data_IF_551728430473
#
_entry.id   IF_551728430473
#
_cell.length_a   1.000
_cell.length_b   1.000
_cell.length_c   1.000
_cell.angle_alpha   90.00
_cell.angle_beta   90.00
_cell.angle_gamma   90.00
#
_symmetry.space_group_name_H-M   'P 1'
#
loop_
_entity.id
_entity.type
_entity.pdbx_description
1 polymer ?
#
# COMPACT_ATOMS: atom_id res chain seq x y z
N UNK A 1 11.80 -0.20 -7.21
CA UNK A 1 12.06 -1.68 -7.55
C UNK A 1 12.09 -2.17 -5.81
N UNK A 2 10.96 -3.38 -5.71
CA UNK A 2 10.93 -4.43 -4.50
C UNK A 2 12.33 -4.81 -4.54
N UNK A 3 13.00 -5.07 -2.99
CA UNK A 3 14.30 -5.30 -3.22
C UNK A 3 13.95 -6.66 -2.11
N UNK A 4 13.67 -6.87 -1.14
CA UNK A 4 13.69 -7.87 0.05
C UNK A 4 12.36 -9.41 -0.91
N UNK A 5 12.43 -10.42 0.25
CA UNK A 5 11.20 -11.07 0.02
C UNK A 5 10.29 -10.61 -0.17
N UNK A 6 8.80 -10.87 -0.55
CA UNK A 6 7.80 -10.61 -1.07
C UNK A 6 6.96 -10.99 -0.03
N UNK A 7 7.20 -11.89 0.77
CA UNK A 7 6.97 -12.58 1.97
C UNK A 7 6.96 -11.42 3.32
N UNK A 8 8.21 -11.04 3.06
CA UNK A 8 8.52 -9.79 4.28
C UNK A 8 7.87 -8.50 4.52
N UNK A 9 7.42 -8.01 3.50
CA UNK A 9 7.10 -6.91 3.21
C UNK A 9 8.25 -5.65 3.47
N UNK A 10 9.43 -6.09 3.65
CA UNK A 10 10.28 -5.07 4.28
C UNK A 10 10.55 -3.53 3.10
N UNK A 11 10.32 -4.00 2.00
CA UNK A 11 9.90 -2.37 1.26
C UNK A 11 8.96 -1.69 1.56
N UNK A 12 8.05 -2.07 1.76
CA UNK A 12 7.43 -0.99 2.89
C UNK A 12 6.93 -0.83 4.03
N UNK A 13 8.56 -0.75 4.67
CA UNK A 13 8.60 -0.41 5.85
C UNK A 13 9.10 0.97 6.21
N UNK A 14 9.38 1.18 5.45
CA UNK A 14 9.70 3.12 5.59
C UNK A 14 8.04 3.78 5.70
N UNK A 15 6.75 3.10 5.85
CA UNK A 15 5.66 3.99 5.97
C UNK A 15 5.82 4.39 7.30
N UNK A 16 6.90 3.59 8.20
CA UNK A 16 6.75 3.72 9.56
C UNK A 16 8.22 3.81 10.40
N UNK A 17 8.84 4.77 10.51
CA UNK A 17 9.63 5.16 11.04
C UNK A 17 10.67 4.30 11.97
N UNK A 18 11.58 3.91 12.04
CA UNK A 18 12.06 2.86 13.04
C UNK A 18 12.19 3.29 14.58
N UNK A 19 11.63 2.58 15.24
CA UNK A 19 11.68 3.32 16.88
C UNK A 19 10.41 4.07 16.90
N UNK A 20 9.05 4.08 16.48
CA UNK A 20 7.84 5.03 16.28
C UNK A 20 7.59 4.61 17.92
N UNK A 21 7.43 6.02 18.27
CA UNK A 21 6.82 6.18 19.85
C UNK A 21 5.27 6.33 19.91
N UNK A 22 4.17 6.09 20.94
CA UNK A 22 3.10 6.73 21.03
C UNK A 22 2.78 8.34 21.21
N UNK A 23 4.21 8.95 21.64
CA UNK A 23 4.32 10.31 21.31
C UNK A 23 4.91 10.84 20.33
N UNK A 24 4.61 10.02 19.22
CA UNK A 24 5.11 10.78 17.84
C UNK A 24 3.72 11.18 17.42
N UNK A 25 3.94 12.11 16.21
CA UNK A 25 2.76 12.17 15.08
C UNK A 25 2.09 11.61 14.92
N UNK A 26 1.03 11.33 14.29
CA UNK A 26 0.85 9.94 13.09
C UNK A 26 1.40 9.85 12.16
N UNK A 27 1.65 9.27 11.55
CA UNK A 27 2.13 9.23 9.73
C UNK A 27 1.02 9.68 8.84
N UNK A 28 1.62 9.94 8.42
CA UNK A 28 0.34 10.60 6.81
C UNK A 28 -0.87 9.80 6.04
N UNK A 29 -1.47 9.34 6.02
CA UNK A 29 -2.84 8.69 5.99
C UNK A 29 -2.43 7.99 4.72
N UNK A 30 -2.13 6.79 4.26
CA UNK A 30 -1.76 5.59 3.13
C UNK A 30 -2.66 4.99 2.90
N UNK A 31 -2.41 4.44 1.57
CA UNK A 31 -3.73 3.52 0.79
C UNK A 31 -2.38 2.44 0.39
N UNK A 32 -2.30 0.88 0.78
CA UNK A 32 -1.66 0.06 -0.38
C UNK A 32 -3.03 -0.59 -0.79
N UNK A 33 -2.56 -1.09 -1.99
CA UNK A 33 -3.25 -2.03 -2.86
C UNK A 33 -2.73 -3.61 -3.30
N UNK A 34 -2.99 -4.58 -2.47
CA UNK A 34 -2.71 -5.77 -3.31
C UNK A 34 -3.51 -6.36 -4.08
N UNK A 35 -2.84 -7.29 -4.42
CA UNK A 35 -3.62 -8.18 -5.44
C UNK A 35 -4.89 -9.40 -5.54
N UNK A 36 -4.19 -9.77 -3.66
CA UNK A 36 -4.98 -10.57 -2.74
C UNK A 36 -5.16 -10.82 -1.36
N UNK A 37 -6.43 -10.76 -0.93
CA UNK A 37 -6.55 -10.96 0.34
C UNK A 37 -5.81 -11.55 1.18
N UNK A 38 -4.97 -12.80 1.25
CA UNK A 38 -3.71 -13.00 2.08
C UNK A 38 -2.60 -12.30 1.95
N UNK A 39 -2.23 -11.55 0.80
CA UNK A 39 -1.06 -10.19 1.06
C UNK A 39 -1.65 -9.21 1.32
N UNK A 40 -2.69 -8.75 1.47
CA UNK A 40 -3.21 -7.61 2.56
C UNK A 40 -3.22 -7.52 4.46
N UNK A 41 -3.70 -8.92 3.95
CA UNK A 41 -3.43 -9.41 5.71
C UNK A 41 -2.34 -9.33 6.16
N UNK A 42 -1.13 -10.10 5.99
CA UNK A 42 0.27 -10.21 5.95
C UNK A 42 0.74 -9.03 6.17
N UNK A 43 0.44 -8.29 5.07
CA UNK A 43 1.37 -7.04 5.15
C UNK A 43 0.85 -6.30 6.11
N UNK A 44 -0.44 -6.03 6.65
CA UNK A 44 -0.93 -5.61 7.54
C UNK A 44 -0.34 -5.86 8.78
N UNK A 45 -0.63 -7.20 9.34
CA UNK A 45 0.26 -7.89 10.53
C UNK A 45 1.53 -6.94 10.06
N UNK A 46 2.80 -7.21 9.06
CA UNK A 46 4.12 -7.07 9.10
C UNK A 46 4.45 -5.47 9.61
N UNK A 47 3.42 -4.46 9.22
CA UNK A 47 3.77 -3.14 9.13
C UNK A 47 3.19 -3.17 11.09
N UNK A 48 2.27 -3.61 11.42
CA UNK A 48 1.62 -3.51 12.86
C UNK A 48 3.07 -3.91 13.89
N UNK A 49 3.94 -5.13 13.49
CA UNK A 49 4.61 -5.61 14.14
C UNK A 49 5.56 -4.03 14.28
N UNK A 50 5.82 -3.29 13.21
CA UNK A 50 6.62 -2.05 13.36
C UNK A 50 6.14 -1.14 14.59
N UNK A 51 5.21 -1.29 15.35
CA UNK A 51 4.53 -0.03 15.84
C UNK A 51 3.88 -0.51 17.11
N UNK A 52 4.28 0.08 18.23
CA UNK A 52 3.99 0.12 19.63
C UNK A 52 2.57 -0.75 19.74
N UNK A 53 2.17 -1.74 20.52
CA UNK A 53 1.06 -2.75 20.49
C UNK A 53 0.10 -2.02 20.58
N UNK A 54 -0.07 -0.57 21.16
CA UNK A 54 -1.33 0.49 21.77
C UNK A 54 -1.54 0.91 19.84
N UNK A 55 -0.38 1.20 19.12
CA UNK A 55 -1.32 2.46 17.96
C UNK A 55 -0.92 0.44 16.55
N UNK A 56 -0.84 -0.24 16.78
CA UNK A 56 -0.88 -1.37 15.82
C UNK A 56 -2.33 -1.66 15.27
N UNK A 57 -3.31 -1.40 16.12
CA UNK A 57 -4.88 -0.86 15.76
C UNK A 57 -5.38 0.25 14.35
N UNK A 58 -4.10 1.02 14.24
CA UNK A 58 -4.40 2.69 13.11
C UNK A 58 -3.73 1.87 11.44
N UNK A 59 -3.57 0.48 11.48
CA UNK A 59 -3.01 0.05 10.10
C UNK A 59 -3.86 -1.25 10.27
N UNK A 60 -4.80 -0.92 9.34
CA UNK A 60 -5.54 -2.07 8.75
C UNK A 60 -6.14 -3.22 7.44
N UNK A 61 -6.27 -3.89 7.56
CA UNK A 61 -6.51 -4.64 6.56
C UNK A 61 -8.29 -3.90 6.04
N UNK A 62 -8.91 -4.70 4.78
CA UNK A 62 -10.05 -4.14 3.80
C UNK A 62 -10.23 -5.04 3.02
N UNK A 63 -10.99 -5.78 2.70
CA UNK A 63 -11.66 -6.47 0.94
C UNK A 63 -13.12 -6.71 1.44
N UNK A 64 -13.15 -7.01 0.29
CA UNK A 64 -14.49 -7.09 -0.34
C UNK A 64 -15.90 -7.61 0.67
N UNK A 65 -15.17 -9.12 1.19
CA UNK A 65 -15.11 -10.16 1.90
C UNK A 65 -16.33 -9.85 3.33
N UNK A 66 -15.76 -8.57 3.46
CA UNK A 66 -15.57 -7.57 5.15
C UNK A 66 -17.48 -7.86 4.82
N UNK A 67 -17.89 -7.85 6.55
CA UNK A 67 -19.42 -6.95 7.00
C UNK A 67 -19.56 -5.61 6.22
N UNK A 68 -20.72 -5.53 5.86
CA UNK A 68 -20.70 -3.76 5.76
C UNK A 68 -20.54 -2.97 6.68
N UNK A 69 -21.07 -3.21 8.01
CA UNK A 69 -20.95 -2.08 9.37
C UNK A 69 -19.16 -2.11 9.56
N UNK A 70 -18.64 -3.49 9.46
CA UNK A 70 -17.25 -2.72 9.55
C UNK A 70 -16.59 -2.19 8.42
N UNK A 71 -17.07 -2.34 7.13
CA UNK A 71 -16.34 -1.33 6.08
C UNK A 71 -16.92 0.39 6.38
N UNK A 72 -18.01 0.75 7.07
CA UNK A 72 -18.87 1.73 7.30
C UNK A 72 -17.75 2.61 8.50
N UNK A 73 -17.25 1.39 9.10
CA UNK A 73 -16.78 1.80 10.40
C UNK A 73 -15.52 2.02 10.29
N UNK A 74 -14.82 1.64 9.23
CA UNK A 74 -13.51 1.61 9.58
C UNK A 74 -13.22 2.84 8.47
N UNK A 75 -14.31 3.05 7.29
CA UNK A 75 -14.45 4.36 6.55
C UNK A 75 -14.10 6.05 7.80
N UNK A 76 -15.03 5.56 8.41
CA UNK A 76 -15.52 6.77 9.41
C UNK A 76 -13.97 6.99 10.34
N UNK A 77 -13.39 6.12 10.48
CA UNK A 77 -11.99 5.83 11.40
C UNK A 77 -10.81 6.61 10.71
N UNK A 78 -10.99 6.20 9.16
CA UNK A 78 -9.88 6.80 8.37
C UNK A 78 -10.21 7.98 7.88
N UNK A 79 -11.36 8.60 8.04
CA UNK A 79 -11.66 9.99 7.74
C UNK A 79 -11.44 10.93 9.05
N UNK A 80 -11.72 10.49 10.11
CA UNK A 80 -11.16 11.36 11.45
C UNK A 80 -9.92 11.26 11.74
N UNK A 81 -9.25 10.27 11.58
CA UNK A 81 -7.59 9.88 11.57
C UNK A 81 -7.20 8.87 12.51
N UNK A 82 -8.79 8.46 12.78
CA UNK A 82 -7.85 6.98 13.88
C UNK A 82 -7.35 5.88 13.22
N UNK A 83 -7.50 5.39 12.07
CA UNK A 83 -6.81 4.95 11.10
C UNK A 83 -6.39 5.35 10.18
N UNK A 84 -4.68 5.24 10.31
CA UNK A 84 -4.01 5.57 9.35
C UNK A 84 -3.47 5.07 7.87
N UNK A 85 -3.53 3.93 8.12
CA UNK A 85 -3.05 2.62 7.10
C UNK A 85 -4.16 2.08 6.62
N UNK A 86 -4.65 2.07 5.52
CA UNK A 86 -5.36 0.45 4.93
C UNK A 86 -4.25 0.29 3.63
N UNK A 87 -4.55 -1.75 3.95
CA UNK A 87 -4.27 -2.55 3.09
C UNK A 87 -5.25 -3.23 2.71
N UNK A 88 -5.44 -2.84 1.20
CA UNK A 88 -6.56 -3.09 0.70
C UNK A 88 -6.43 -4.00 -0.66
N UNK A 89 -7.43 -4.46 -0.67
CA UNK A 89 -7.41 -5.32 -2.42
C UNK A 89 -8.57 -4.80 -3.63
N UNK A 90 -8.18 -4.11 -4.74
CA UNK A 90 -8.80 -3.78 -6.00
C UNK A 90 -10.27 -3.61 -5.84
N UNK A 91 -10.60 -4.76 -5.29
CA UNK A 91 -12.73 -4.27 -5.04
C UNK A 91 -13.13 -3.25 -4.16
N UNK A 92 -12.26 -2.61 -4.00
CA UNK A 92 -12.58 -1.92 -3.04
C UNK A 92 -12.07 0.07 -3.13
N UNK A 93 -11.32 0.30 -4.69
CA UNK A 93 -11.21 1.45 -4.92
C UNK A 93 -12.46 2.19 -5.01
N UNK A 94 -13.60 1.92 -5.88
CA UNK A 94 -14.57 2.43 -6.25
C UNK A 94 -15.53 2.59 -4.83
N UNK A 95 -15.09 3.85 -4.74
CA UNK A 95 -16.28 5.03 -3.50
C UNK A 95 -15.77 5.26 -2.57
N UNK A 96 -14.20 5.26 -2.42
CA UNK A 96 -13.67 5.58 -1.01
C UNK A 96 -13.11 7.42 -1.19
N UNK A 97 -14.09 8.26 -0.70
CA UNK A 97 -14.12 9.65 -0.72
C UNK A 97 -12.85 10.42 -0.14
N UNK A 98 -11.67 10.33 0.04
CA UNK A 98 -11.08 10.43 1.24
C UNK A 98 -10.20 11.54 0.73
N UNK A 99 -10.52 12.97 1.30
CA UNK A 99 -9.52 13.87 0.79
C UNK A 99 -8.09 14.04 0.87
N UNK A 100 -7.80 13.16 2.24
CA UNK A 100 -6.16 13.48 2.71
C UNK A 100 -5.28 12.00 2.96
N UNK A 101 -5.77 11.27 1.82
CA UNK A 101 -4.76 10.42 1.29
C UNK A 101 -3.45 11.09 0.62
N UNK A 102 -2.66 10.94 1.10
CA UNK A 102 -1.09 11.40 0.79
C UNK A 102 -0.36 10.41 -0.03
N UNK A 103 -0.08 9.25 0.72
CA UNK A 103 0.33 8.02 -0.40
C UNK A 103 -0.82 7.23 -0.65
N UNK A 104 -0.26 6.65 -2.05
CA UNK A 104 -1.36 5.43 -3.00
C UNK A 104 -0.10 4.32 -2.96
N UNK A 105 -0.07 3.38 -2.94
CA UNK A 105 1.05 2.44 -3.40
C UNK A 105 0.07 0.98 -3.50
N UNK A 106 0.69 1.05 -4.78
CA UNK A 106 0.48 -0.32 -5.15
C UNK A 106 1.66 -1.64 -5.23
N UNK A 107 1.34 -2.90 -4.85
CA UNK A 107 2.27 -3.82 -4.38
C UNK A 107 2.04 -4.64 -5.43
N UNK A 108 3.34 -4.54 -6.27
CA UNK A 108 3.37 -5.54 -7.24
C UNK A 108 2.76 -5.62 -8.75
N UNK A 109 3.21 -5.42 -9.72
CA UNK A 109 2.87 -5.47 -11.16
C UNK A 109 1.91 -6.44 -11.17
N UNK A 110 0.73 -6.35 -11.20
CA UNK A 110 -0.47 -7.49 -11.72
C UNK A 110 -1.70 -6.76 -12.13
N UNK A 111 -1.75 -5.86 -12.19
CA UNK A 111 -3.20 -4.67 -12.47
C UNK A 111 -2.82 -4.51 -13.62
N UNK A 112 -4.05 -4.12 -14.79
CA UNK A 112 -4.21 -3.53 -15.73
C UNK A 112 -3.83 -2.11 -15.76
N UNK A 113 -3.32 -1.16 -16.56
CA UNK A 113 -2.93 0.24 -16.70
C UNK A 113 -3.85 1.17 -16.11
N UNK A 114 -5.09 0.63 -16.77
CA UNK A 114 -6.66 1.22 -15.88
C UNK A 114 -6.69 1.22 -14.82
N UNK A 115 -6.74 -0.26 -14.23
CA UNK A 115 -6.87 -0.14 -12.84
C UNK A 115 -5.42 0.77 -11.54
N UNK A 116 -4.66 0.17 -12.19
CA UNK A 116 -3.93 1.49 -11.61
C UNK A 116 -4.15 3.04 -11.40
N UNK A 117 -4.17 3.40 -12.54
CA UNK A 117 -4.76 4.75 -12.94
C UNK A 117 -5.82 5.30 -11.59
N UNK A 118 -6.74 4.51 -11.84
CA UNK A 118 -8.16 4.49 -10.82
C UNK A 118 -7.35 4.75 -9.42
N UNK A 119 -6.71 3.57 -9.10
CA UNK A 119 -5.81 3.23 -7.93
C UNK A 119 -5.01 4.55 -7.48
N UNK A 120 -4.31 5.23 -8.43
CA UNK A 120 -3.43 6.32 -8.05
C UNK A 120 -4.49 7.49 -7.96
N UNK A 121 -5.49 7.59 -9.23
CA UNK A 121 -6.39 8.59 -8.70
C UNK A 121 -7.24 8.60 -7.26
N UNK A 122 -6.74 7.73 -6.53
CA UNK A 122 -7.33 7.74 -4.96
C UNK A 122 -6.14 8.87 -3.85
N UNK A 123 -5.23 8.78 -4.75
CA UNK A 123 -4.30 9.98 -3.96
C UNK A 123 -5.26 11.56 -3.59
N UNK A 124 -4.75 12.16 -2.81
CA UNK A 124 -5.22 13.41 -2.25
C UNK A 124 -6.62 13.99 -3.80
N UNK A 125 -7.77 13.66 -3.14
CA UNK A 125 -9.25 14.62 -3.79
C UNK A 125 -9.10 15.87 -3.47
N UNK A 126 -8.37 16.85 -2.65
CA UNK A 126 -8.12 17.62 -2.19
C UNK A 126 -7.49 18.72 -3.67
N UNK A 127 -7.55 19.80 -4.60
CA UNK A 127 -6.64 20.07 -5.30
C UNK A 127 -5.46 21.12 -4.68
N UNK A 128 -5.87 21.00 -3.46
CA UNK A 128 -5.42 22.05 -3.01
C UNK A 128 -3.43 21.51 -2.09
N UNK A 129 -3.52 20.08 -1.96
CA UNK A 129 -2.80 19.37 -1.47
C UNK A 129 -2.24 18.40 -2.72
N UNK A 130 -0.75 17.95 -2.18
CA UNK A 130 0.07 17.26 -3.64
C UNK A 130 0.30 15.02 -2.30
N UNK A 131 -0.60 14.60 -3.58
CA UNK A 131 -0.23 13.01 -3.20
C UNK A 131 0.88 12.51 -4.14
N UNK A 132 1.62 11.38 -3.34
CA UNK A 132 2.31 10.54 -3.77
C UNK A 132 1.97 9.25 -4.42
N UNK A 133 2.15 8.92 -5.54
CA UNK A 133 1.44 7.64 -6.34
C UNK A 133 2.99 6.54 -6.64
N UNK A 134 3.05 5.37 -5.68
CA UNK A 134 4.15 4.52 -6.04
C UNK A 134 3.79 3.25 -6.63
N UNK A 135 4.51 2.84 -7.26
CA UNK A 135 4.43 1.21 -7.82
C UNK A 135 5.22 0.98 -7.24
N UNK A 136 5.56 -0.40 -6.40
CA UNK A 136 6.43 -1.22 -6.37
C UNK A 136 6.35 -2.63 -7.02
N UNK A 137 7.21 -2.53 -8.04
CA UNK A 137 7.29 -3.31 -8.82
C UNK A 137 8.78 -4.82 -8.60
N UNK A 138 8.36 -5.65 -9.01
CA UNK A 138 9.65 -7.15 -9.10
C UNK A 138 10.86 -6.47 -10.28
N UNK A 139 12.16 -6.86 -9.58
CA UNK A 139 12.96 -6.15 -10.31
C UNK A 139 12.95 -6.71 -11.66
N UNK A 140 12.25 -7.67 -11.97
CA UNK A 140 12.53 -8.29 -13.52
C UNK A 140 12.01 -7.44 -14.52
N UNK A 141 10.72 -6.33 -14.25
CA UNK A 141 9.56 -5.59 -14.77
C UNK A 141 10.35 -3.78 -15.40
N UNK A 142 12.03 -3.96 -14.97
CA UNK A 142 12.88 -3.12 -15.05
C UNK A 142 13.60 -3.13 -16.50
N UNK A 143 13.24 -1.98 -17.38
CA UNK A 143 14.43 -2.62 -18.62
C UNK A 143 15.68 -2.65 -18.97
N UNK A 144 16.58 -1.99 -17.72
CA UNK A 144 17.88 -2.43 -17.52
C UNK A 144 18.16 -3.93 -17.07
N UNK A 145 17.15 -4.51 -16.65
CA UNK A 145 17.07 -6.09 -15.84
C UNK A 145 17.40 -6.84 -17.12
N UNK A 146 15.80 -6.06 -18.20
CA UNK A 146 15.67 -7.59 -19.46
C UNK A 146 16.81 -7.35 -20.36
N UNK A 147 17.36 -5.89 -20.81
CA UNK A 147 18.69 -5.66 -21.46
C UNK A 147 19.52 -6.62 -20.78
N UNK A 148 19.59 -6.54 -19.54
CA UNK A 148 20.95 -7.68 -19.22
C UNK A 148 20.83 -8.77 -19.26
N UNK A 149 19.64 -9.37 -18.80
CA UNK A 149 19.37 -10.61 -19.06
C UNK A 149 19.41 -11.15 -20.61
N UNK A 150 18.99 -10.24 -21.46
CA UNK A 150 18.81 -10.59 -22.94
C UNK A 150 20.70 -10.69 -23.36
N UNK A 151 21.42 -9.67 -22.93
CA UNK A 151 22.48 -10.19 -23.02
C UNK A 151 23.55 -11.16 -22.51
N UNK A 152 22.81 -11.30 -21.56
CA UNK A 152 23.59 -12.71 -20.84
C UNK A 152 23.47 -14.07 -21.89
N UNK A 153 21.99 -13.97 -22.21
CA UNK A 153 21.19 -15.28 -23.24
C UNK A 153 22.32 -15.07 -24.52
N UNK A 154 22.26 -13.90 -24.79
CA UNK A 154 23.22 -13.93 -26.49
C UNK A 154 24.85 -14.25 -25.79
N UNK A 155 25.00 -14.60 -25.02
CA UNK A 155 26.77 -15.42 -24.04
C UNK A 155 26.66 -16.48 -23.92
N UNK A 156 25.77 -17.24 -24.29
CA UNK A 156 25.46 -18.48 -23.60
C UNK A 156 25.03 -19.37 -24.93
N UNK A 157 24.61 -18.74 -25.95
CA UNK A 157 24.77 -19.34 -27.30
C UNK A 157 25.64 -19.15 -28.12
#
# INVERSE_FOLDING_TARGET
QIRYALSSYADLAFLIPVGFKVSDPPPQKFLIFFNTIPESINASCSLCQHLPLELSVNIKWFHTDMLTIYKEVELENLMSGETWGLCITASFGMGMDVADIFLVIQWRETCKIVTLWQQFGCAVWNQELTGTALLLAEKQYFDDEQEAKAARKMRQE
#
